data_IF_956757348129
#
_entry.id   IF_956757348129
#
_cell.length_a   1.000
_cell.length_b   1.000
_cell.length_c   1.000
_cell.angle_alpha   90.00
_cell.angle_beta   90.00
_cell.angle_gamma   90.00
#
_symmetry.space_group_name_H-M   'P 1'
#
loop_
_entity.id
_entity.type
_entity.pdbx_description
1 polymer ?
#
# COMPACT_ATOMS: atom_id res chain seq x y z
N UNK A 1 -1.71 18.21 -18.83
CA UNK A 1 -0.67 16.67 -18.32
C UNK A 1 0.14 17.43 -17.32
N UNK A 2 0.49 18.21 -17.26
CA UNK A 2 2.02 19.41 -16.52
C UNK A 2 1.48 19.64 -15.03
N UNK A 3 -0.30 19.59 -14.57
CA UNK A 3 -0.89 19.74 -13.57
C UNK A 3 -0.87 18.81 -12.81
N UNK A 4 -1.08 17.49 -13.27
CA UNK A 4 -0.95 16.26 -12.64
C UNK A 4 0.31 15.72 -12.13
N UNK A 5 1.30 16.99 -12.38
CA UNK A 5 2.70 16.00 -11.50
C UNK A 5 3.35 15.13 -12.32
N UNK A 6 2.97 14.34 -13.44
CA UNK A 6 3.70 13.25 -13.71
C UNK A 6 4.54 13.79 -14.76
N UNK A 7 5.63 13.87 -14.23
CA UNK A 7 7.00 14.18 -14.41
C UNK A 7 7.64 13.30 -16.39
N UNK A 8 7.24 13.91 -17.14
CA UNK A 8 6.99 13.18 -18.48
C UNK A 8 8.42 12.68 -18.82
N UNK A 9 9.25 13.17 -18.16
CA UNK A 9 10.64 11.99 -17.95
C UNK A 9 10.85 10.74 -17.34
N UNK A 10 9.99 10.55 -16.00
CA UNK A 10 10.66 9.75 -15.06
C UNK A 10 9.39 8.31 -15.78
N UNK A 11 10.54 7.43 -16.23
CA UNK A 11 9.49 6.16 -16.20
C UNK A 11 9.64 5.27 -15.06
N UNK A 12 8.34 4.95 -15.10
CA UNK A 12 8.17 4.11 -13.69
C UNK A 12 7.18 2.53 -14.19
N UNK A 13 7.21 2.00 -13.15
CA UNK A 13 5.79 1.00 -13.30
C UNK A 13 5.17 1.63 -12.52
N UNK A 14 3.85 1.40 -13.11
CA UNK A 14 2.18 2.28 -12.43
C UNK A 14 2.16 1.17 -11.15
N UNK A 15 1.93 2.19 -9.92
CA UNK A 15 1.68 1.42 -8.62
C UNK A 15 0.73 0.34 -8.96
N UNK A 16 -0.58 0.74 -9.70
CA UNK A 16 -1.39 -0.60 -10.11
C UNK A 16 -0.65 -1.83 -10.73
N UNK A 17 -0.04 -2.04 -11.50
CA UNK A 17 0.99 -2.91 -11.81
C UNK A 17 1.66 -3.60 -10.65
N UNK A 18 2.10 -2.82 -10.00
CA UNK A 18 2.99 -3.26 -8.36
C UNK A 18 2.04 -3.52 -7.56
N UNK A 19 0.64 -3.56 -7.55
CA UNK A 19 -0.55 -3.94 -6.83
C UNK A 19 -1.52 -5.29 -7.19
N UNK A 20 -0.64 -5.72 -8.49
CA UNK A 20 -1.34 -6.97 -9.19
C UNK A 20 -1.19 -8.03 -7.96
N UNK A 21 -2.25 -9.06 -8.51
CA UNK A 21 -1.79 -10.85 -7.72
C UNK A 21 -0.68 -10.84 -8.60
N UNK A 22 0.05 -11.55 -7.50
CA UNK A 22 1.45 -12.35 -8.12
C UNK A 22 1.01 -13.37 -9.71
N UNK A 23 -0.27 -13.81 -9.95
CA UNK A 23 0.00 -14.57 -11.09
C UNK A 23 0.03 -13.45 -12.57
N UNK A 24 -0.56 -12.20 -12.14
CA UNK A 24 -0.36 -11.40 -13.17
C UNK A 24 0.67 -10.57 -13.38
N UNK A 25 1.21 -10.12 -12.05
CA UNK A 25 2.52 -9.71 -12.37
C UNK A 25 3.89 -10.31 -13.01
N UNK A 26 3.31 -11.35 -12.88
CA UNK A 26 4.50 -12.72 -13.79
C UNK A 26 4.59 -12.24 -15.47
N UNK A 27 3.48 -11.77 -16.06
CA UNK A 27 3.66 -11.39 -17.05
C UNK A 27 4.25 -10.10 -17.54
N UNK A 28 4.39 -8.95 -16.50
CA UNK A 28 4.59 -7.99 -16.62
C UNK A 28 6.33 -8.33 -16.61
N UNK A 29 6.70 -8.88 -15.55
CA UNK A 29 8.12 -9.21 -15.44
C UNK A 29 8.92 -9.88 -16.83
N UNK A 30 8.02 -10.89 -17.44
CA UNK A 30 8.63 -11.59 -18.69
C UNK A 30 8.68 -10.66 -19.93
N UNK A 31 7.55 -9.91 -19.74
CA UNK A 31 7.78 -8.34 -21.02
C UNK A 31 8.58 -7.86 -20.76
N UNK A 32 9.00 -7.61 -19.85
CA UNK A 32 10.77 -6.44 -19.10
C UNK A 32 11.85 -7.72 -19.90
N UNK A 33 11.55 -8.66 -19.22
CA UNK A 33 13.56 -9.59 -19.19
C UNK A 33 13.61 -9.41 -20.71
N UNK A 34 15.35 -8.68 -20.77
CA UNK A 34 16.45 -8.75 -21.36
C UNK A 34 16.81 -9.33 -22.03
N UNK A 35 16.66 -11.05 -21.29
CA UNK A 35 17.19 -12.58 -21.58
C UNK A 35 17.81 -13.21 -20.47
N UNK A 36 18.35 -13.95 -20.77
CA UNK A 36 18.84 -15.37 -19.99
C UNK A 36 20.70 -14.93 -19.37
N UNK A 37 20.73 -13.46 -19.68
CA UNK A 37 22.13 -13.23 -19.50
C UNK A 37 23.39 -14.17 -20.68
N UNK A 38 22.58 -14.63 -21.27
CA UNK A 38 23.90 -15.31 -22.34
C UNK A 38 23.28 -14.80 -23.81
N UNK A 39 23.81 -13.35 -24.62
CA UNK A 39 23.73 -13.10 -25.23
C UNK A 39 24.71 -13.81 -26.31
N UNK A 40 25.35 -14.35 -26.59
CA UNK A 40 26.32 -15.61 -27.58
C UNK A 40 25.75 -16.99 -27.62
N UNK A 41 25.30 -17.42 -28.95
CA UNK A 41 24.55 -18.29 -29.54
C UNK A 41 24.99 -19.99 -28.56
N UNK A 42 25.58 -20.12 -27.45
CA UNK A 42 26.06 -21.46 -27.70
C UNK A 42 25.95 -22.02 -26.02
N UNK A 43 24.95 -21.45 -25.59
CA UNK A 43 25.01 -21.66 -23.99
C UNK A 43 24.07 -21.90 -23.47
N UNK A 44 22.61 -22.26 -24.40
CA UNK A 44 21.26 -21.62 -23.79
C UNK A 44 21.11 -23.39 -22.79
N UNK A 45 21.80 -24.10 -22.79
CA UNK A 45 22.00 -25.33 -21.47
C UNK A 45 22.77 -24.62 -20.45
N UNK A 46 23.22 -23.30 -20.31
CA UNK A 46 24.03 -22.63 -19.33
C UNK A 46 22.99 -21.07 -18.92
N UNK A 47 21.70 -21.41 -18.92
CA UNK A 47 20.79 -20.36 -17.87
C UNK A 47 21.52 -19.46 -16.68
N UNK A 48 22.23 -18.98 -16.32
CA UNK A 48 22.62 -19.22 -14.69
C UNK A 48 21.76 -17.45 -14.36
N UNK A 49 21.56 -16.78 -15.40
CA UNK A 49 20.87 -15.48 -14.60
C UNK A 49 19.92 -14.67 -15.22
N UNK A 50 18.89 -14.13 -14.80
CA UNK A 50 17.95 -13.08 -15.82
C UNK A 50 18.84 -11.59 -15.50
N UNK A 51 18.56 -11.27 -16.65
CA UNK A 51 19.05 -9.47 -16.87
C UNK A 51 18.00 -8.53 -17.13
N UNK A 52 17.84 -7.75 -16.64
CA UNK A 52 17.12 -6.36 -16.95
C UNK A 52 17.77 -5.27 -16.85
N UNK A 53 17.49 -4.24 -17.61
CA UNK A 53 18.39 -2.74 -17.69
C UNK A 53 17.32 -1.74 -17.64
N UNK A 54 18.09 -0.98 -17.14
CA UNK A 54 16.99 0.52 -17.73
C UNK A 54 17.78 1.68 -17.21
N UNK A 55 17.35 2.67 -17.96
CA UNK A 55 18.42 4.02 -17.68
C UNK A 55 17.30 5.21 -16.70
N UNK A 56 16.64 4.83 -16.23
CA UNK A 56 15.94 5.86 -15.72
C UNK A 56 15.79 4.62 -13.61
N UNK A 57 16.17 5.65 -13.09
CA UNK A 57 15.99 5.20 -11.03
C UNK A 57 15.02 5.10 -11.40
N UNK A 58 14.50 5.45 -11.24
CA UNK A 58 12.64 5.36 -10.32
C UNK A 58 12.41 3.73 -10.88
N UNK A 59 12.83 3.62 -12.27
CA UNK A 59 12.23 2.30 -13.17
C UNK A 59 13.24 0.75 -12.45
N UNK A 60 14.63 1.38 -11.96
CA UNK A 60 15.24 0.07 -11.56
C UNK A 60 14.60 0.02 -9.87
N UNK A 61 14.64 0.82 -9.18
CA UNK A 61 13.53 0.91 -7.60
C UNK A 61 12.84 -0.30 -7.75
N UNK A 62 11.13 0.06 -9.03
CA UNK A 62 10.16 -0.17 -8.81
C UNK A 62 10.43 -1.63 -9.26
N UNK A 63 11.75 -2.54 -9.97
CA UNK A 63 11.62 -3.52 -10.76
C UNK A 63 12.11 -4.43 -9.49
N UNK A 64 13.14 -3.53 -8.67
CA UNK A 64 13.36 -4.34 -7.00
C UNK A 64 11.91 -4.58 -6.71
N UNK A 65 11.32 -3.95 -6.23
CA UNK A 65 9.83 -4.12 -5.34
C UNK A 65 9.43 -4.91 -5.97
N UNK A 66 9.18 -5.21 -7.61
CA UNK A 66 8.73 -6.07 -8.31
C UNK A 66 9.43 -7.65 -8.25
N UNK A 67 10.20 -8.11 -7.84
CA UNK A 67 11.33 -8.91 -7.93
C UNK A 67 10.71 -9.55 -5.91
N UNK A 68 10.77 -8.33 -5.41
CA UNK A 68 10.71 -8.43 -3.94
C UNK A 68 9.01 -9.27 -3.05
N UNK A 69 8.20 -8.89 -4.15
CA UNK A 69 6.86 -9.34 -4.14
C UNK A 69 7.00 -11.16 -4.59
N UNK A 70 7.69 -11.80 -5.42
CA UNK A 70 8.18 -12.78 -5.38
C UNK A 70 9.16 -13.66 -4.48
N UNK A 71 9.85 -12.66 -3.38
CA UNK A 71 10.77 -13.52 -2.64
C UNK A 71 12.07 -13.09 -3.10
N UNK A 72 12.23 -12.51 -4.65
CA UNK A 72 13.68 -12.80 -5.11
C UNK A 72 14.76 -11.69 -5.04
N UNK A 73 15.69 -11.21 -4.57
CA UNK A 73 16.87 -10.38 -4.28
C UNK A 73 17.74 -10.46 -5.63
N UNK A 74 17.04 -8.98 -6.47
CA UNK A 74 18.64 -8.80 -7.52
C UNK A 74 19.83 -8.05 -7.35
N UNK A 75 21.02 -8.56 -7.91
CA UNK A 75 22.10 -7.86 -7.61
C UNK A 75 22.05 -6.52 -8.53
N UNK A 76 22.31 -5.51 -8.44
CA UNK A 76 21.78 -3.94 -9.29
C UNK A 76 23.70 -3.60 -9.28
N UNK A 77 23.78 -3.14 -10.32
CA UNK A 77 24.96 -2.63 -10.59
C UNK A 77 24.81 -1.20 -11.80
N UNK A 78 25.27 -0.15 -11.60
CA UNK A 78 25.12 0.78 -12.18
C UNK A 78 26.56 0.87 -13.27
N UNK A 79 26.27 1.29 -14.41
CA UNK A 79 27.56 0.89 -15.94
C UNK A 79 27.00 2.15 -16.60
N UNK A 80 28.24 2.46 -17.34
CA UNK A 80 28.40 3.34 -18.58
C UNK A 80 28.82 2.51 -19.49
N UNK A 81 27.87 3.07 -20.75
CA UNK A 81 28.02 2.78 -22.08
C UNK A 81 28.47 3.96 -23.08
N UNK A 82 28.89 4.17 -23.86
CA UNK A 82 29.37 5.01 -25.34
C UNK A 82 27.69 4.83 -26.28
N UNK A 83 26.89 5.52 -26.25
CA UNK A 83 26.11 6.07 -27.43
C UNK A 83 26.49 7.05 -27.94
N UNK A 84 26.69 6.98 -29.35
CA UNK A 84 26.69 8.40 -30.47
C UNK A 84 27.73 9.35 -29.54
N UNK A 85 28.76 9.11 -29.31
CA UNK A 85 29.46 10.03 -28.55
C UNK A 85 29.27 10.76 -26.62
N UNK A 86 28.31 10.11 -26.36
CA UNK A 86 27.52 10.38 -25.03
C UNK A 86 27.61 9.74 -24.12
N UNK A 87 28.29 9.39 -23.24
CA UNK A 87 28.36 8.40 -22.08
C UNK A 87 26.74 8.64 -21.25
N UNK A 88 26.25 7.25 -21.28
CA UNK A 88 25.03 7.30 -20.64
C UNK A 88 24.76 6.13 -19.77
N UNK A 89 24.85 6.31 -18.50
CA UNK A 89 24.32 5.64 -17.58
C UNK A 89 23.01 5.00 -17.51
N UNK A 90 23.27 3.71 -17.04
CA UNK A 90 22.18 2.58 -16.92
C UNK A 90 22.38 1.34 -15.69
N UNK A 91 21.24 1.07 -15.07
CA UNK A 91 21.31 0.19 -14.05
C UNK A 91 21.16 -1.02 -14.66
N UNK A 92 21.61 -2.49 -14.58
CA UNK A 92 21.51 -3.93 -14.83
C UNK A 92 21.13 -4.21 -12.99
N UNK A 93 19.69 -5.04 -13.47
CA UNK A 93 19.27 -5.87 -12.40
C UNK A 93 19.88 -7.63 -12.82
N UNK A 94 19.95 -8.20 -12.09
CA UNK A 94 21.00 -9.71 -12.42
C UNK A 94 19.58 -10.53 -11.60
N UNK A 95 18.99 -11.49 -11.52
CA UNK A 95 19.17 -12.48 -10.76
C UNK A 95 19.40 -13.90 -11.03
N UNK A 96 20.42 -14.51 -10.10
CA UNK A 96 21.03 -15.44 -10.46
C UNK A 96 20.29 -16.67 -9.69
N UNK A 97 20.72 -17.99 -10.46
CA UNK A 97 20.16 -18.93 -10.20
C UNK A 97 18.72 -19.23 -9.43
N UNK A 98 17.88 -18.58 -10.09
CA UNK A 98 16.39 -18.85 -9.93
C UNK A 98 15.62 -20.12 -10.36
N UNK A 99 14.88 -20.55 -9.70
CA UNK A 99 14.18 -22.13 -10.17
C UNK A 99 12.46 -21.88 -9.93
N UNK A 100 11.74 -22.12 -10.58
CA UNK A 100 12.12 -22.23 -11.94
C UNK A 100 11.98 -21.51 -12.31
N UNK A 101 12.69 -21.77 -13.51
CA UNK A 101 13.41 -20.73 -14.43
C UNK A 101 12.68 -19.63 -15.09
N UNK A 102 11.34 -19.95 -15.65
CA UNK A 102 10.67 -18.97 -16.04
C UNK A 102 9.48 -18.18 -15.03
N UNK A 103 9.61 -17.07 -15.32
CA UNK A 103 8.79 -15.99 -14.52
C UNK A 103 7.40 -16.50 -14.21
N UNK A 104 6.96 -16.99 -15.48
CA UNK A 104 5.32 -17.27 -15.56
C UNK A 104 5.27 -18.62 -14.68
N UNK A 105 6.22 -18.83 -14.09
CA UNK A 105 5.91 -20.13 -12.70
C UNK A 105 5.72 -19.50 -11.71
N UNK A 106 6.81 -18.37 -11.29
CA UNK A 106 7.18 -17.92 -10.12
C UNK A 106 5.50 -17.42 -8.97
N UNK A 107 4.54 -17.27 -9.56
CA UNK A 107 3.27 -17.22 -8.33
C UNK A 107 3.04 -18.36 -8.25
N UNK A 108 3.45 -19.68 -8.30
CA UNK A 108 3.22 -21.12 -7.73
C UNK A 108 4.36 -21.43 -6.44
N UNK A 109 5.58 -20.14 -6.59
CA UNK A 109 6.43 -21.08 -5.80
C UNK A 109 7.84 -20.81 -6.28
N UNK A 110 8.75 -19.52 -5.92
CA UNK A 110 10.44 -19.61 -6.59
C UNK A 110 11.26 -19.41 -5.71
N UNK A 111 12.60 -19.75 -5.91
CA UNK A 111 13.78 -20.46 -5.27
C UNK A 111 14.52 -19.33 -5.92
N UNK A 112 15.52 -18.97 -4.74
CA UNK A 112 17.18 -18.08 -5.36
C UNK A 112 17.84 -18.77 -4.83
N UNK A 113 19.19 -18.88 -5.29
CA UNK A 113 20.43 -19.09 -4.75
C UNK A 113 21.69 -17.87 -4.53
N UNK A 114 21.58 -17.80 -3.44
CA UNK A 114 22.63 -16.36 -3.48
C UNK A 114 24.04 -16.55 -3.13
N UNK A 115 24.85 -16.11 -3.64
CA UNK A 115 26.35 -16.81 -2.97
C UNK A 115 26.58 -15.07 -1.89
N UNK A 116 25.81 -15.80 -1.01
CA UNK A 116 25.85 -14.86 0.30
C UNK A 116 26.21 -16.07 1.76
N UNK A 117 26.72 -15.07 2.16
CA UNK A 117 26.30 -16.11 4.15
C UNK A 117 24.93 -15.61 4.61
N UNK A 118 24.16 -16.76 4.69
CA UNK A 118 22.98 -16.96 5.34
C UNK A 118 22.77 -17.38 7.17
N UNK A 119 21.87 -16.73 7.50
CA UNK A 119 21.67 -17.42 8.80
C UNK A 119 19.88 -17.52 9.08
N UNK A 120 19.44 -18.96 8.35
CA UNK A 120 17.93 -19.19 7.98
C UNK A 120 17.55 -18.36 7.35
N UNK A 121 16.75 -17.16 7.18
CA UNK A 121 15.96 -16.63 5.92
C UNK A 121 17.15 -15.04 5.84
N UNK A 122 17.66 -14.91 6.87
CA UNK A 122 18.19 -13.34 6.83
C UNK A 122 19.86 -14.03 5.97
N UNK A 123 20.13 -12.50 5.10
CA UNK A 123 21.05 -12.46 4.12
C UNK A 123 21.98 -11.89 4.09
N UNK A 124 23.39 -12.14 4.40
CA UNK A 124 24.64 -10.85 4.78
C UNK A 124 25.34 -10.56 3.71
N UNK A 125 25.22 -9.36 3.86
CA UNK A 125 26.08 -8.63 2.74
C UNK A 125 27.09 -7.64 3.30
N UNK A 126 28.56 -7.55 2.99
CA UNK A 126 29.39 -6.55 3.81
C UNK A 126 29.18 -5.09 3.23
N UNK A 127 29.03 -4.03 4.11
CA UNK A 127 28.82 -2.58 4.14
C UNK A 127 29.86 -1.96 3.08
N UNK A 128 29.56 -1.96 1.83
CA UNK A 128 30.62 -1.19 1.30
C UNK A 128 31.04 0.31 1.65
N UNK A 129 29.78 1.17 1.42
CA UNK A 129 29.54 1.98 1.66
C UNK A 129 28.49 2.67 2.28
N UNK A 130 28.62 4.16 3.74
CA UNK A 130 27.22 4.80 4.02
C UNK A 130 27.47 6.05 3.51
N UNK A 131 26.22 6.48 2.80
CA UNK A 131 26.00 7.79 2.53
C UNK A 131 24.49 8.48 2.67
N UNK A 132 24.88 9.34 3.01
CA UNK A 132 23.70 10.45 3.85
C UNK A 132 22.74 11.05 2.14
N UNK A 133 21.82 10.36 2.34
CA UNK A 133 20.50 10.79 1.39
C UNK A 133 19.61 11.83 1.64
N UNK A 134 18.92 12.58 1.11
CA UNK A 134 17.84 13.53 0.98
C UNK A 134 16.70 12.49 1.28
N UNK A 135 15.50 12.74 2.58
CA UNK A 135 15.02 11.95 2.78
C UNK A 135 13.28 12.49 1.95
N UNK A 136 13.39 11.61 0.36
CA UNK A 136 11.83 11.55 -0.07
C UNK A 136 11.07 11.13 0.72
N UNK A 137 9.54 11.51 -0.15
CA UNK A 137 8.64 10.99 0.64
C UNK A 137 8.32 9.18 0.19
N UNK A 138 9.16 8.46 -0.54
CA UNK A 138 9.35 7.38 -1.02
C UNK A 138 10.71 6.34 -0.21
N UNK A 139 11.19 7.53 -0.10
CA UNK A 139 12.18 6.51 1.43
C UNK A 139 12.07 6.25 2.09
N UNK A 140 11.34 5.10 2.17
CA UNK A 140 10.91 3.81 3.30
C UNK A 140 12.75 3.54 3.70
N UNK A 141 13.24 4.33 4.27
CA UNK A 141 14.36 3.85 5.53
C UNK A 141 14.09 3.04 6.46
N UNK A 142 13.96 1.93 7.04
CA UNK A 142 13.61 1.26 7.96
C UNK A 142 14.78 1.55 9.36
N UNK A 143 15.03 2.25 9.38
CA UNK A 143 15.35 2.18 11.54
C UNK A 143 14.99 3.75 11.54
N UNK A 144 14.75 4.34 12.54
CA UNK A 144 14.50 5.88 12.93
C UNK A 144 15.10 5.44 14.35
N UNK A 145 16.22 6.20 14.54
CA UNK A 145 16.46 5.94 16.43
C UNK A 145 15.72 6.46 17.07
N UNK A 146 15.13 6.00 18.11
CA UNK A 146 13.79 6.35 19.00
C UNK A 146 13.09 5.19 18.66
N UNK A 147 12.38 4.90 17.47
CA UNK A 147 10.87 4.05 17.22
C UNK A 147 11.99 2.83 16.33
N UNK A 148 11.50 1.49 16.90
CA UNK A 148 11.72 0.57 15.90
C UNK A 148 10.43 0.39 14.83
N UNK A 149 11.14 -0.41 13.60
CA UNK A 149 10.04 -0.79 12.84
C UNK A 149 11.43 -1.60 11.92
N UNK A 150 11.51 -3.02 12.41
CA UNK A 150 11.52 -4.04 11.28
C UNK A 150 10.42 -4.93 10.55
N UNK A 151 10.44 -5.19 9.82
CA UNK A 151 9.27 -6.17 9.46
C UNK A 151 9.41 -7.71 9.37
N UNK A 152 8.99 -8.20 10.48
CA UNK A 152 9.62 -9.24 11.19
C UNK A 152 8.27 -9.74 11.94
N UNK A 153 6.93 -10.28 11.77
CA UNK A 153 5.74 -10.40 12.45
C UNK A 153 5.07 -8.91 12.84
N UNK A 154 3.69 -9.51 12.78
CA UNK A 154 2.23 -8.33 13.51
C UNK A 154 1.74 -7.39 12.56
N UNK A 155 1.30 -8.04 11.63
CA UNK A 155 0.17 -7.36 10.67
C UNK A 155 -0.74 -6.56 11.17
N UNK A 156 -1.20 -5.43 11.33
CA UNK A 156 -2.41 -4.84 11.34
C UNK A 156 -3.51 -4.67 10.22
N UNK A 157 -4.26 -5.09 10.54
CA UNK A 157 -5.30 -4.62 9.63
C UNK A 157 -6.39 -3.52 9.52
N UNK A 158 -6.21 -2.62 9.45
CA UNK A 158 -7.07 -1.33 9.61
C UNK A 158 -8.00 -1.27 8.76
N UNK A 159 -9.22 -0.99 9.47
CA UNK A 159 -10.48 -1.45 8.55
C UNK A 159 -11.15 -0.06 8.96
N UNK A 160 -11.31 0.58 7.68
CA UNK A 160 -12.25 1.80 7.76
C UNK A 160 -12.46 2.95 8.74
N UNK A 161 -11.62 3.14 8.74
CA UNK A 161 -11.15 4.30 10.00
C UNK A 161 -11.44 5.56 9.74
N UNK A 162 -12.07 6.22 10.71
CA UNK A 162 -12.15 8.02 10.50
C UNK A 162 -12.30 8.71 11.78
N UNK A 163 -11.89 10.11 11.71
CA UNK A 163 -11.47 10.71 12.48
C UNK A 163 -11.92 12.43 12.73
N UNK A 164 -11.31 13.51 13.50
CA UNK A 164 -10.80 13.95 12.88
C UNK A 164 -9.65 13.86 12.12
N UNK A 165 -8.90 15.16 11.45
CA UNK A 165 -7.86 15.20 10.29
C UNK A 165 -7.78 14.37 8.79
N UNK A 166 -9.18 13.63 8.32
CA UNK A 166 -9.52 13.34 7.39
C UNK A 166 -9.44 14.81 6.06
N UNK A 167 -9.26 14.34 5.33
CA UNK A 167 -8.71 14.84 3.65
C UNK A 167 -10.63 14.77 2.87
N UNK A 168 -10.95 16.23 3.40
CA UNK A 168 -12.12 16.19 2.24
C UNK A 168 -12.70 15.47 1.30
N UNK A 169 -11.38 15.18 0.46
CA UNK A 169 -11.66 14.88 -0.70
C UNK A 169 -10.63 13.36 -0.94
N UNK A 170 -10.50 12.03 -0.06
CA UNK A 170 -10.02 10.38 -0.23
C UNK A 170 -10.41 9.70 -0.84
N UNK A 171 -12.23 10.11 -0.97
CA UNK A 171 -13.01 9.04 -2.15
C UNK A 171 -13.77 8.27 -0.92
N UNK A 172 -13.15 8.24 0.44
CA UNK A 172 -14.19 7.66 1.14
C UNK A 172 -15.52 7.91 1.35
N UNK A 173 -16.18 7.30 2.22
CA UNK A 173 -17.63 7.17 2.25
C UNK A 173 -18.06 8.96 3.41
N UNK A 174 -17.30 8.28 4.58
CA UNK A 174 -17.38 9.68 6.13
C UNK A 174 -17.33 11.55 5.04
N UNK A 175 -15.74 11.09 4.61
CA UNK A 175 -15.74 12.36 4.40
C UNK A 175 -16.35 13.26 3.26
N UNK A 176 -16.86 11.96 2.57
CA UNK A 176 -17.52 12.53 0.99
C UNK A 176 -19.00 13.15 1.69
N UNK A 177 -19.74 12.15 2.16
CA UNK A 177 -20.90 12.57 3.02
C UNK A 177 -20.57 13.67 3.90
N UNK A 178 -19.83 14.10 4.82
CA UNK A 178 -19.50 15.48 5.99
C UNK A 178 -19.67 16.48 4.67
N UNK A 179 -18.66 16.16 3.39
CA UNK A 179 -18.77 17.50 3.03
C UNK A 179 -19.40 18.13 1.94
N UNK A 180 -20.57 16.92 1.84
CA UNK A 180 -21.92 17.03 0.88
C UNK A 180 -22.95 17.85 1.94
N UNK A 181 -22.88 17.31 3.08
CA UNK A 181 -23.38 17.77 3.94
C UNK A 181 -23.70 19.13 4.57
N UNK A 182 -22.08 19.31 4.52
CA UNK A 182 -22.08 20.59 5.57
C UNK A 182 -21.97 21.42 4.32
N UNK A 183 -22.15 21.64 2.97
CA UNK A 183 -22.44 21.98 1.72
C UNK A 183 -23.58 22.37 1.52
N UNK A 184 -24.51 21.34 2.02
CA UNK A 184 -26.27 21.59 1.75
C UNK A 184 -25.78 20.79 0.41
N UNK A 185 -25.49 20.07 0.20
CA UNK A 185 -25.64 19.49 -1.82
C UNK A 185 -25.77 18.05 -1.44
N UNK A 186 -26.56 17.17 -2.30
CA UNK A 186 -27.00 16.49 -2.13
C UNK A 186 -26.57 14.82 -1.70
N UNK A 187 -26.59 14.46 -0.83
CA UNK A 187 -26.02 13.07 -0.01
C UNK A 187 -25.34 11.93 -0.94
N UNK A 188 -24.82 11.61 -1.53
CA UNK A 188 -24.92 10.24 -2.96
C UNK A 188 -24.37 9.04 -2.29
N UNK A 189 -25.20 8.71 -2.10
CA UNK A 189 -25.16 7.15 -1.84
C UNK A 189 -25.28 6.25 -3.18
N UNK A 190 -24.17 5.37 -3.07
CA UNK A 190 -24.13 4.78 -4.39
C UNK A 190 -24.96 3.17 -4.53
N UNK A 191 -25.49 2.23 -5.17
CA UNK A 191 -26.21 1.45 -4.81
C UNK A 191 -27.77 1.99 -4.30
N UNK A 192 -28.24 1.07 -3.56
CA UNK A 192 -29.58 0.80 -2.79
C UNK A 192 -29.30 1.85 -1.53
N UNK A 193 -27.85 1.69 -0.82
CA UNK A 193 -27.46 1.89 0.47
C UNK A 193 -27.43 0.67 1.31
N UNK A 194 -28.01 -0.60 0.83
CA UNK A 194 -28.06 -2.07 1.60
C UNK A 194 -26.46 -2.33 2.39
N UNK A 195 -25.74 -1.69 1.45
CA UNK A 195 -24.80 -2.44 1.43
C UNK A 195 -23.51 -2.10 3.06
N UNK A 196 -23.11 -2.76 4.03
CA UNK A 196 -22.78 -2.56 5.35
C UNK A 196 -21.20 -2.14 5.20
N UNK A 197 -21.20 -1.56 6.17
CA UNK A 197 -19.73 -0.51 6.79
C UNK A 197 -19.33 -1.18 7.87
N UNK A 198 -18.18 -1.38 8.67
CA UNK A 198 -17.77 -1.34 9.87
C UNK A 198 -17.10 0.21 9.86
N UNK A 199 -17.17 0.76 11.03
CA UNK A 199 -16.15 2.06 10.82
C UNK A 199 -15.80 2.18 12.45
N UNK A 200 -14.48 2.22 12.35
CA UNK A 200 -13.54 2.32 13.53
C UNK A 200 -13.38 3.76 13.88
N UNK A 201 -13.65 4.71 15.30
CA UNK A 201 -12.97 5.57 15.51
C UNK A 201 -11.55 5.74 15.48
N UNK A 202 -10.85 6.90 14.73
CA UNK A 202 -8.95 7.02 15.01
C UNK A 202 -8.57 6.82 16.32
N UNK A 203 -9.59 7.16 17.57
CA UNK A 203 -8.81 7.17 18.73
C UNK A 203 -8.64 6.03 19.66
N UNK A 204 -9.83 4.66 18.77
CA UNK A 204 -10.14 3.38 19.38
C UNK A 204 -8.75 2.65 18.27
N UNK A 205 -8.72 2.86 17.15
CA UNK A 205 -7.48 2.02 16.44
C UNK A 205 -6.19 2.81 17.50
N UNK A 206 -5.60 4.20 17.29
CA UNK A 206 -4.30 4.14 18.09
C UNK A 206 -4.41 3.24 19.36
N UNK A 207 -4.79 3.37 20.59
CA UNK A 207 -5.55 2.53 21.36
C UNK A 207 -4.99 1.19 20.87
N UNK A 208 -5.66 0.53 19.70
CA UNK A 208 -5.16 -1.00 19.45
C UNK A 208 -4.06 -1.41 19.21
N UNK A 209 -3.59 -0.50 18.34
CA UNK A 209 -2.07 -0.46 17.41
C UNK A 209 -0.97 -0.46 19.00
N UNK A 210 -1.50 0.62 19.74
CA UNK A 210 -0.45 0.63 20.91
C UNK A 210 -0.42 -0.48 21.45
N UNK A 211 -1.76 -0.65 22.05
CA UNK A 211 -1.32 -1.97 22.73
C UNK A 211 -0.98 -3.36 22.05
N UNK A 212 -0.95 -3.40 20.46
CA UNK A 212 -0.43 -4.23 19.82
C UNK A 212 0.97 -4.10 20.13
N UNK A 213 2.06 -3.09 20.06
CA UNK A 213 2.54 -2.82 19.89
C UNK A 213 3.40 -2.84 21.06
N UNK A 214 2.86 -2.49 22.25
CA UNK A 214 3.11 -3.20 23.50
C UNK A 214 2.85 -4.36 24.19
N UNK A 215 2.56 -5.34 22.94
CA UNK A 215 2.21 -6.96 23.13
C UNK A 215 3.25 -7.88 22.76
N UNK A 216 3.25 -9.29 23.28
CA UNK A 216 4.16 -9.90 22.77
C UNK A 216 3.78 -10.89 21.76
N UNK A 217 2.55 -10.28 21.22
CA UNK A 217 1.57 -10.75 19.89
C UNK A 217 2.45 -10.81 18.54
N UNK A 218 2.43 -11.68 17.77
CA UNK A 218 3.62 -11.71 16.99
C UNK A 218 2.58 -11.92 15.42
N UNK A 219 1.71 -12.47 15.86
CA UNK A 219 0.46 -12.66 14.32
C UNK A 219 -0.35 -11.38 13.92
N UNK A 220 -0.78 -11.63 13.13
CA UNK A 220 -1.69 -10.62 12.40
C UNK A 220 -3.01 -10.30 13.58
N UNK A 221 -3.67 -8.99 13.94
CA UNK A 221 -4.56 -8.68 14.34
C UNK A 221 -5.19 -7.92 13.70
N UNK A 222 -6.91 -8.15 13.62
CA UNK A 222 -7.90 -6.75 12.85
C UNK A 222 -8.02 -5.77 14.00
N UNK A 223 -7.70 -4.58 13.96
CA UNK A 223 -7.95 -3.79 14.90
C UNK A 223 -8.98 -2.73 14.09
N UNK A 224 -10.42 -3.04 14.69
CA UNK A 224 -11.43 -2.57 13.87
C UNK A 224 -12.54 -2.35 14.83
N UNK A 225 -13.90 -1.95 14.09
CA UNK A 225 -15.23 -1.95 14.86
C UNK A 225 -15.96 -3.33 14.15
N UNK A 226 -16.53 -4.08 15.40
CA UNK A 226 -17.39 -5.65 14.64
C UNK A 226 -18.48 -4.79 14.24
N UNK A 227 -19.41 -3.54 14.99
CA UNK A 227 -20.63 -3.45 14.49
C UNK A 227 -20.67 -2.86 13.59
N UNK A 228 -21.82 -3.37 11.99
CA UNK A 228 -22.07 -2.91 10.75
C UNK A 228 -22.82 -1.82 11.14
N UNK A 229 -22.96 -0.88 9.95
CA UNK A 229 -24.33 -0.14 9.33
C UNK A 229 -23.80 0.05 8.17
N UNK A 230 -25.29 0.14 7.73
CA UNK A 230 -25.19 0.40 6.23
C UNK A 230 -25.24 1.63 5.73
N UNK A 231 -24.85 2.12 4.26
CA UNK A 231 -24.23 3.01 4.20
C UNK A 231 -25.58 4.46 3.96
N UNK A 232 -26.71 3.81 3.86
CA UNK A 232 -28.03 4.75 4.12
C UNK A 232 -27.83 5.09 5.32
N UNK A 233 -27.94 4.38 6.06
CA UNK A 233 -27.84 4.95 7.64
C UNK A 233 -26.63 5.68 7.64
N UNK A 234 -26.12 5.47 7.64
CA UNK A 234 -24.42 6.20 7.78
C UNK A 234 -24.90 7.57 7.02
N UNK A 235 -25.02 7.62 6.16
CA UNK A 235 -25.69 9.05 5.24
C UNK A 235 -26.67 9.30 5.93
N UNK A 236 -28.04 8.94 6.59
CA UNK A 236 -28.88 9.91 7.35
C UNK A 236 -28.65 10.26 8.82
N UNK A 237 -27.59 9.99 9.19
CA UNK A 237 -26.84 10.39 10.49
C UNK A 237 -26.07 11.37 10.26
N UNK A 238 -25.12 11.33 9.22
CA UNK A 238 -24.54 12.75 8.47
C UNK A 238 -25.46 13.51 8.48
N UNK A 239 -26.44 13.24 7.77
CA UNK A 239 -27.66 14.56 7.64
C UNK A 239 -28.12 15.31 9.02
N UNK A 240 -28.30 14.37 9.74
CA UNK A 240 -29.03 14.59 11.11
C UNK A 240 -28.31 15.29 11.77
N UNK A 241 -26.85 14.85 12.04
CA UNK A 241 -25.83 15.08 13.00
C UNK A 241 -24.99 16.34 12.49
N UNK A 242 -25.02 16.85 11.14
CA UNK A 242 -24.71 18.16 10.66
C UNK A 242 -25.58 19.14 10.78
N UNK A 243 -27.03 19.17 10.93
CA UNK A 243 -28.25 19.79 10.73
C UNK A 243 -28.15 20.36 9.22
N UNK A 244 -28.08 19.28 8.33
CA UNK A 244 -28.10 20.02 6.74
C UNK A 244 -29.29 19.36 6.29
N UNK A 245 -29.73 20.42 5.21
CA UNK A 245 -31.10 20.20 4.68
C UNK A 245 -30.65 19.17 3.33
N UNK A 246 -29.52 18.81 2.99
CA UNK A 246 -29.39 17.28 1.71
C UNK A 246 -30.06 16.64 1.55
N UNK A 247 -30.88 15.95 0.87
CA UNK A 247 -31.04 15.19 0.29
C UNK A 247 -30.23 14.12 0.08
N UNK A 248 -30.51 13.00 0.45
CA UNK A 248 -30.25 11.71 0.35
C UNK A 248 -30.13 11.04 -1.55
N UNK A 249 -29.24 11.05 -2.12
CA UNK A 249 -29.68 10.59 -3.66
C UNK A 249 -28.64 9.02 -4.02
N UNK A 250 -29.37 8.35 -4.53
CA UNK A 250 -29.02 7.38 -5.36
C UNK A 250 -28.83 7.04 -6.43
N UNK A 251 -27.34 6.80 -6.42
CA UNK A 251 -26.32 6.62 -7.75
C UNK A 251 -25.84 5.02 -8.07
N UNK A 252 -25.59 4.86 -9.50
CA UNK A 252 -25.61 3.55 -9.70
C UNK A 252 -24.12 3.20 -8.96
N UNK A 253 -24.01 1.73 -8.55
CA UNK A 253 -23.07 1.10 -7.95
C UNK A 253 -22.04 0.59 -8.82
N UNK A 254 -20.70 1.05 -7.98
CA UNK A 254 -19.62 0.38 -9.35
C UNK A 254 -19.73 -1.36 -9.01
N UNK A 255 -18.93 -1.58 -10.36
CA UNK A 255 -19.25 -3.23 -9.98
C UNK A 255 -18.14 -3.75 -8.90
N UNK A 256 -17.61 -3.39 -9.20
CA UNK A 256 -16.58 -3.82 -7.76
C UNK A 256 -16.62 -3.49 -6.19
N UNK A 257 -17.40 -3.03 -5.60
CA UNK A 257 -17.42 -2.85 -4.42
C UNK A 257 -17.89 -3.95 -3.77
N UNK A 258 -17.54 -4.74 -2.47
CA UNK A 258 -17.49 -5.18 -1.41
C UNK A 258 -18.85 -5.23 -0.86
N UNK A 259 -19.98 -6.10 -0.88
CA UNK A 259 -21.08 -5.95 -0.44
C UNK A 259 -20.99 -6.23 1.52
N UNK A 260 -20.11 -6.61 1.91
CA UNK A 260 -19.85 -7.16 3.46
C UNK A 260 -18.29 -6.17 4.03
N UNK A 261 -18.20 -5.52 5.06
CA UNK A 261 -16.90 -5.88 5.50
C UNK A 261 -16.87 -5.28 6.97
N UNK A 262 -17.14 -6.35 7.80
CA UNK A 262 -16.74 -6.41 9.28
C UNK A 262 -15.63 -7.39 9.66
N UNK A 263 -15.02 -6.61 10.44
CA UNK A 263 -13.55 -7.69 11.17
C UNK A 263 -14.06 -8.54 12.17
N UNK A 264 -13.48 -9.22 12.42
CA UNK A 264 -13.26 -10.35 13.22
C UNK A 264 -12.68 -9.89 14.27
N UNK A 265 -13.05 -9.17 15.76
CA UNK A 265 -11.62 -8.55 16.56
C UNK A 265 -11.70 -9.63 17.95
N UNK A 266 -11.37 -10.67 17.48
CA UNK A 266 -11.60 -11.59 18.66
C UNK A 266 -10.47 -12.04 19.17
N UNK A 267 -9.25 -11.97 18.14
CA UNK A 267 -7.57 -11.74 18.69
C UNK A 267 -7.33 -10.59 19.70
N UNK A 268 -7.87 -9.41 19.24
CA UNK A 268 -7.87 -7.84 19.88
C UNK A 268 -8.57 -8.23 21.46
N UNK A 269 -9.51 -8.54 21.35
CA UNK A 269 -9.83 -8.89 22.81
C UNK A 269 -9.51 -10.06 23.65
N UNK A 270 -8.97 -10.69 23.11
CA UNK A 270 -8.27 -12.52 23.66
C UNK A 270 -6.69 -12.05 24.19
N UNK A 271 -6.34 -11.15 23.31
CA UNK A 271 -4.53 -10.77 23.49
C UNK A 271 -4.51 -10.11 23.96
N UNK A 272 -4.75 -8.50 23.82
CA UNK A 272 -5.07 -7.16 24.13
C UNK A 272 -5.76 -6.86 25.03
N UNK A 273 -6.77 -7.50 25.27
CA UNK A 273 -8.03 -6.95 26.20
C UNK A 273 -8.69 -5.69 25.69
N UNK A 274 -8.19 -5.53 24.28
CA UNK A 274 -8.63 -4.23 23.62
C UNK A 274 -10.07 -4.88 22.84
N UNK A 275 -11.12 -3.56 22.79
CA UNK A 275 -12.31 -3.49 22.10
C UNK A 275 -12.63 -2.03 21.45
N UNK A 276 -13.18 -1.45 20.76
CA UNK A 276 -13.15 0.00 20.81
C UNK A 276 -14.58 0.24 21.73
N UNK A 277 -14.42 1.45 21.83
CA UNK A 277 -15.22 2.30 23.20
C UNK A 277 -16.24 3.40 22.56
N UNK A 278 -15.53 3.83 21.79
CA UNK A 278 -16.16 5.29 20.83
C UNK A 278 -17.27 4.80 20.26
N UNK A 279 -18.52 5.13 20.46
CA UNK A 279 -19.65 5.00 19.63
C UNK A 279 -19.27 5.85 18.20
N UNK A 280 -20.58 5.79 17.49
CA UNK A 280 -20.20 5.83 15.78
C UNK A 280 -21.09 7.36 16.25
N UNK A 281 -22.00 8.07 16.84
CA UNK A 281 -22.05 9.38 16.77
C UNK A 281 -21.19 10.47 17.75
N UNK A 282 -20.69 9.72 18.58
CA UNK A 282 -19.74 9.95 19.19
C UNK A 282 -18.53 10.67 18.49
N UNK A 283 -17.97 9.80 17.79
CA UNK A 283 -16.71 9.98 16.98
C UNK A 283 -17.38 10.62 15.56
N UNK A 284 -18.24 11.03 15.24
CA UNK A 284 -18.84 11.50 14.43
C UNK A 284 -18.86 12.95 15.09
N UNK A 285 -18.99 13.63 16.49
CA UNK A 285 -19.23 14.77 16.92
C UNK A 285 -18.03 15.37 16.35
N UNK A 286 -17.06 15.07 16.76
CA UNK A 286 -15.78 15.57 16.93
C UNK A 286 -14.82 15.40 15.65
N UNK A 287 -15.55 14.40 14.81
CA UNK A 287 -15.01 14.95 13.39
C UNK A 287 -15.72 15.92 12.52
N UNK A 288 -16.76 15.91 12.90
CA UNK A 288 -17.51 17.13 12.50
C UNK A 288 -17.67 18.24 12.66
N UNK A 289 -16.96 18.92 14.07
CA UNK A 289 -16.57 19.51 14.74
C UNK A 289 -15.06 20.15 14.24
N UNK A 290 -14.20 19.07 13.54
CA UNK A 290 -12.66 19.54 13.01
C UNK A 290 -13.22 19.72 11.70
N UNK A 291 -14.32 19.19 10.97
CA UNK A 291 -14.35 19.62 9.26
C UNK A 291 -14.97 20.79 9.48
N UNK A 292 -16.01 21.48 10.52
CA UNK A 292 -16.57 22.51 10.18
C UNK A 292 -15.77 23.46 10.20
N UNK A 293 -14.72 23.55 11.48
CA UNK A 293 -13.64 23.96 11.85
C UNK A 293 -12.33 24.74 10.88
N UNK A 294 -12.30 23.58 10.26
CA UNK A 294 -11.41 24.29 8.67
C UNK A 294 -12.04 24.72 7.14
N UNK A 295 -13.06 24.49 7.84
CA UNK A 295 -14.27 25.29 6.16
C UNK A 295 -14.24 26.52 6.92
N UNK A 296 -14.63 26.70 8.20
CA UNK A 296 -14.07 28.62 8.94
C UNK A 296 -13.18 29.15 8.98
N UNK A 297 -11.77 28.38 8.43
CA UNK A 297 -11.15 29.30 8.06
C UNK A 297 -10.97 29.41 6.74
N UNK A 298 -10.43 30.73 6.59
CA UNK A 298 -10.03 30.94 4.90
C UNK A 298 -8.94 30.46 4.47
N UNK A 299 -8.71 29.94 3.36
CA UNK A 299 -7.57 29.65 2.56
C UNK A 299 -6.22 30.83 2.46
#
# INVERSE_FOLDING_TARGET
MDYLGFDENRKRIPGWVLGLPLARLKWFIEGYREGDGVHSGKKLEEGVRHEFSTVYDDLKDDLIVAFARFGLAPSVGGYESGFKGKRCLFWRLTLPSVSPWSPLAWDAGVEQKLQARTTKDLVWAPVKKIEEIEATPLVYDFSVPGLENFWAGTGVLARNTYGPRMRPHDGRAIPTFLRQALADKPVTVFGDGSQTRSFCFVADLIRGLVGLAESEVHEPVNIGNPNEMTLLEMAETVVEMTGSRSEVVFEALPIDDPKIRQPDITRARDLLGWEPEIDLREGLKQTIEDATAKLAKPA
#
